data_IF_643683821435
#
_entry.id   IF_643683821435
#
_cell.length_a   1.000
_cell.length_b   1.000
_cell.length_c   1.000
_cell.angle_alpha   90.00
_cell.angle_beta   90.00
_cell.angle_gamma   90.00
#
_symmetry.space_group_name_H-M   'P 1'
#
loop_
_entity.id
_entity.type
_entity.pdbx_description
1 polymer ?
#
# COMPACT_ATOMS: atom_id res chain seq x y z
N UNK A 1 -13.43 -30.70 -4.24
CA UNK A 1 -12.13 -29.33 -4.36
C UNK A 1 -12.74 -28.10 -4.12
N UNK A 2 -12.14 -27.09 -2.41
CA UNK A 2 -12.38 -25.99 -2.30
C UNK A 2 -12.16 -24.98 -3.43
N UNK A 3 -12.95 -23.92 -3.23
CA UNK A 3 -12.48 -22.93 -4.28
C UNK A 3 -12.74 -21.60 -3.42
N UNK A 4 -11.49 -20.94 -3.19
CA UNK A 4 -11.68 -19.42 -2.66
C UNK A 4 -11.47 -18.40 -3.64
N UNK A 5 -12.36 -17.20 -3.55
CA UNK A 5 -12.57 -16.21 -4.32
C UNK A 5 -11.49 -15.14 -3.80
N UNK A 6 -9.80 -14.58 -4.19
CA UNK A 6 -9.42 -13.63 -3.47
C UNK A 6 -10.05 -12.19 -3.84
N UNK A 7 -10.19 -11.49 -2.81
CA UNK A 7 -10.58 -9.77 -3.01
C UNK A 7 -9.54 -8.88 -2.70
N UNK A 8 -8.28 -9.18 -2.12
CA UNK A 8 -6.89 -8.68 -1.90
C UNK A 8 -6.10 -9.50 -1.39
N UNK A 9 -4.56 -8.86 -1.60
CA UNK A 9 -3.77 -9.37 -1.19
C UNK A 9 -3.20 -8.32 -0.14
N UNK A 10 -2.06 -8.86 1.07
CA UNK A 10 -1.37 -7.87 2.02
C UNK A 10 -0.02 -8.14 0.93
N UNK A 11 0.55 -7.48 1.33
CA UNK A 11 2.43 -7.29 0.82
C UNK A 11 3.02 -6.51 1.12
N UNK A 12 4.28 -6.38 1.24
CA UNK A 12 5.23 -5.58 1.64
C UNK A 12 6.80 -5.38 0.72
N UNK A 13 7.89 -5.65 1.44
CA UNK A 13 8.95 -4.90 0.33
C UNK A 13 9.86 -6.04 -0.43
N UNK A 14 9.25 -7.43 0.18
CA UNK A 14 9.37 -9.03 -0.30
C UNK A 14 8.45 -9.46 -1.22
N UNK A 15 7.11 -9.61 -1.74
CA UNK A 15 6.25 -10.07 -1.78
C UNK A 15 4.64 -10.08 -1.52
N UNK A 16 3.97 -10.53 -1.59
CA UNK A 16 2.34 -11.16 -1.00
C UNK A 16 2.95 -11.85 0.36
N UNK A 17 2.54 -11.24 1.14
CA UNK A 17 2.67 -11.99 2.56
C UNK A 17 1.24 -12.87 2.66
N UNK A 18 0.00 -12.23 2.62
CA UNK A 18 -1.28 -13.13 3.08
C UNK A 18 -1.93 -12.44 1.39
N UNK A 19 -3.07 -13.23 1.46
CA UNK A 19 -4.41 -13.52 0.87
C UNK A 19 -5.80 -13.23 1.69
N UNK A 20 -6.78 -12.71 1.87
CA UNK A 20 -8.10 -11.63 2.02
C UNK A 20 -9.03 -12.95 0.81
N UNK A 21 -9.81 -13.55 1.35
CA UNK A 21 -11.07 -14.47 1.11
C UNK A 21 -12.30 -13.59 1.47
N UNK A 22 -13.04 -13.95 0.68
CA UNK A 22 -14.27 -13.86 1.45
C UNK A 22 -14.85 -14.09 2.37
N UNK A 23 -14.26 -15.11 3.32
CA UNK A 23 -14.70 -15.92 4.64
C UNK A 23 -12.83 -15.66 5.39
N UNK A 24 -11.96 -15.81 4.97
CA UNK A 24 -10.76 -15.42 5.85
C UNK A 24 -9.49 -14.98 5.38
N UNK A 25 -8.43 -15.14 5.97
CA UNK A 25 -7.41 -14.20 5.60
C UNK A 25 -6.12 -15.47 5.89
N UNK A 26 -5.35 -15.49 4.74
CA UNK A 26 -4.46 -16.53 5.01
C UNK A 26 -3.34 -16.51 4.76
N UNK A 27 -2.31 -16.64 5.11
CA UNK A 27 -0.91 -16.88 4.89
C UNK A 27 -0.09 -17.11 3.31
N UNK A 28 0.58 -16.16 3.21
CA UNK A 28 1.17 -16.87 1.62
C UNK A 28 1.87 -18.05 1.60
N UNK A 29 2.20 -18.76 2.45
CA UNK A 29 3.23 -20.33 2.03
C UNK A 29 2.12 -21.39 2.65
N UNK A 30 0.54 -21.11 3.06
CA UNK A 30 -0.54 -21.85 3.40
C UNK A 30 -0.81 -21.77 2.01
N UNK A 31 -1.18 -20.95 1.27
CA UNK A 31 -2.36 -20.94 -0.20
C UNK A 31 -0.74 -21.57 -1.39
N UNK A 32 -0.16 -21.17 -1.11
CA UNK A 32 1.29 -21.98 -1.52
C UNK A 32 0.56 -23.48 -1.79
N UNK A 33 1.08 -23.96 -0.29
CA UNK A 33 0.92 -25.73 0.09
C UNK A 33 -0.92 -26.10 -0.43
N UNK A 34 -1.64 -25.17 -0.40
CA UNK A 34 -3.06 -25.46 -0.71
C UNK A 34 -3.14 -25.61 -2.18
N UNK A 35 -2.63 -24.99 -2.98
CA UNK A 35 -2.22 -25.34 -4.53
C UNK A 35 -1.48 -26.58 -4.87
N UNK A 36 -0.37 -26.80 -4.15
CA UNK A 36 0.41 -27.72 -4.43
C UNK A 36 -0.05 -28.93 -4.65
N UNK A 37 -1.11 -29.08 -3.11
CA UNK A 37 -1.43 -30.24 -2.56
C UNK A 37 -2.98 -30.84 -3.74
N UNK A 38 -3.21 -29.64 -4.60
CA UNK A 38 -4.53 -29.72 -5.46
C UNK A 38 -5.74 -29.81 -4.49
N UNK A 39 -6.14 -29.42 -3.44
CA UNK A 39 -7.56 -29.93 -3.05
C UNK A 39 -8.36 -28.57 -2.78
N UNK A 40 -7.97 -27.47 -2.67
CA UNK A 40 -7.87 -26.26 -2.69
C UNK A 40 -7.43 -25.47 -3.70
N UNK A 41 -8.44 -24.12 -4.60
CA UNK A 41 -8.48 -23.62 -5.52
C UNK A 41 -8.54 -22.01 -4.85
N UNK A 42 -7.92 -21.26 -5.57
CA UNK A 42 -7.90 -19.76 -5.65
C UNK A 42 -8.56 -19.26 -6.74
N UNK A 43 -9.06 -18.29 -6.68
CA UNK A 43 -9.74 -17.41 -7.98
C UNK A 43 -9.29 -15.95 -7.67
N UNK A 44 -9.12 -14.97 -8.84
CA UNK A 44 -9.19 -13.41 -8.38
C UNK A 44 -10.91 -13.56 -9.52
N UNK A 45 -11.52 -12.51 -9.12
CA UNK A 45 -12.53 -11.75 -10.36
C UNK A 45 -12.10 -10.43 -10.94
N UNK A 46 -11.33 -10.46 -12.14
CA UNK A 46 -10.47 -9.41 -12.66
C UNK A 46 -11.92 -8.52 -13.28
N UNK A 47 -12.82 -9.10 -13.43
CA UNK A 47 -14.22 -8.62 -13.60
C UNK A 47 -14.91 -9.52 -13.28
N UNK A 48 -16.77 -8.90 -13.39
CA UNK A 48 -17.67 -9.80 -12.44
C UNK A 48 -17.88 -11.06 -12.93
N UNK A 49 -17.22 -11.16 -14.38
CA UNK A 49 -17.36 -12.63 -15.12
C UNK A 49 -16.30 -13.73 -15.24
N UNK A 50 -15.08 -12.99 -15.57
CA UNK A 50 -14.07 -14.08 -15.75
C UNK A 50 -13.32 -14.35 -14.46
N UNK A 51 -13.23 -15.31 -13.93
CA UNK A 51 -12.61 -16.20 -12.75
C UNK A 51 -11.76 -16.41 -13.55
N UNK A 52 -9.75 -15.60 -12.81
CA UNK A 52 -8.60 -16.17 -13.41
C UNK A 52 -8.15 -17.05 -11.65
N UNK A 53 -7.76 -18.15 -12.44
CA UNK A 53 -6.94 -19.02 -11.05
C UNK A 53 -5.59 -18.57 -10.91
N UNK A 54 -5.43 -18.55 -9.50
CA UNK A 54 -4.24 -18.14 -9.18
C UNK A 54 -3.09 -19.73 -9.01
N UNK A 55 -2.12 -19.20 -9.63
CA UNK A 55 -0.96 -20.41 -9.69
C UNK A 55 0.19 -20.10 -8.64
N UNK A 56 0.87 -21.25 -8.30
CA UNK A 56 2.35 -21.15 -7.27
C UNK A 56 2.97 -21.37 -8.44
N UNK A 57 4.35 -20.59 -8.56
CA UNK A 57 5.17 -20.66 -9.62
C UNK A 57 6.27 -20.35 -8.64
N UNK A 58 7.55 -21.84 -8.69
CA UNK A 58 9.06 -21.83 -8.08
C UNK A 58 9.60 -21.12 -9.15
N UNK A 59 10.58 -19.96 -8.46
CA UNK A 59 11.64 -19.13 -8.69
C UNK A 59 12.68 -19.22 -8.07
N UNK A 60 14.42 -18.81 -8.50
CA UNK A 60 15.44 -18.71 -7.78
C UNK A 60 15.33 -17.74 -6.92
N UNK A 61 14.91 -18.89 -5.11
CA UNK A 61 14.84 -17.81 -4.12
C UNK A 61 13.41 -17.97 -3.62
N UNK A 62 12.40 -18.80 -4.25
CA UNK A 62 10.76 -19.07 -3.95
C UNK A 62 9.72 -19.54 -4.45
N UNK A 63 8.54 -19.58 -3.69
CA UNK A 63 7.70 -20.15 -4.54
C UNK A 63 6.83 -18.64 -4.07
N UNK A 64 5.93 -18.34 -5.09
CA UNK A 64 5.14 -17.39 -5.23
C UNK A 64 3.57 -18.06 -6.12
N UNK A 65 2.67 -16.77 -5.20
CA UNK A 65 1.57 -16.34 -5.86
C UNK A 65 1.59 -16.10 -7.40
N UNK A 66 0.59 -16.56 -8.64
CA UNK A 66 0.69 -15.87 -10.05
C UNK A 66 -0.74 -16.05 -9.89
N UNK A 67 -1.11 -14.76 -10.97
CA UNK A 67 -2.21 -14.73 -11.44
C UNK A 67 -2.20 -13.41 -12.69
N UNK A 68 -2.67 -14.19 -13.99
CA UNK A 68 -2.52 -13.09 -14.91
C UNK A 68 -4.20 -13.36 -15.61
N UNK A 69 -4.48 -12.25 -15.71
CA UNK A 69 -6.07 -12.06 -16.39
C UNK A 69 -6.46 -11.29 -17.34
N UNK A 70 -5.16 -10.10 -17.52
CA UNK A 70 -5.34 -8.83 -18.82
C UNK A 70 -4.21 -9.47 -19.90
N UNK A 71 -3.58 -10.88 -20.01
CA UNK A 71 -2.73 -11.58 -20.85
C UNK A 71 -1.80 -10.89 -21.40
N UNK A 72 -1.37 -9.71 -20.37
CA UNK A 72 0.39 -9.62 -20.11
C UNK A 72 1.29 -9.95 -19.51
N UNK A 73 2.34 -10.41 -19.78
CA UNK A 73 3.63 -11.53 -18.52
C UNK A 73 3.49 -10.85 -17.59
N UNK A 74 2.65 -9.63 -17.03
CA UNK A 74 2.61 -9.40 -15.38
C UNK A 74 1.86 -10.42 -14.71
N UNK A 75 2.76 -10.26 -13.29
CA UNK A 75 1.45 -10.53 -12.10
C UNK A 75 0.84 -10.10 -11.99
N UNK A 76 -0.29 -9.94 -12.18
CA UNK A 76 -1.35 -8.86 -11.68
C UNK A 76 -2.16 -8.73 -10.10
N UNK A 77 -2.21 -9.88 -9.50
CA UNK A 77 -2.24 -10.25 -7.92
C UNK A 77 -2.03 -9.09 -6.83
N UNK A 78 -0.67 -8.18 -7.31
CA UNK A 78 -0.11 -7.01 -6.80
C UNK A 78 -1.10 -5.87 -7.29
N UNK A 79 -1.53 -5.70 -8.04
CA UNK A 79 -3.09 -4.77 -8.42
C UNK A 79 -4.02 -5.11 -7.43
N UNK A 80 -4.32 -6.37 -6.74
CA UNK A 80 -5.22 -6.67 -5.85
C UNK A 80 -4.54 -5.90 -4.39
N UNK A 81 -3.62 -5.80 -4.08
CA UNK A 81 -2.40 -4.88 -3.10
C UNK A 81 -3.37 -4.22 -1.82
N UNK A 82 -3.94 -4.64 -0.83
CA UNK A 82 -4.18 -3.31 -0.19
C UNK A 82 -3.20 -1.85 -0.09
N UNK A 83 -4.03 -1.07 -0.64
CA UNK A 83 -3.35 -0.01 -0.26
C UNK A 83 -3.89 -0.12 0.98
N UNK A 84 -2.95 0.13 1.85
CA UNK A 84 -2.71 0.87 3.49
C UNK A 84 -2.63 2.36 3.04
N UNK A 85 -3.77 2.76 4.18
CA UNK A 85 -3.80 3.96 4.14
C UNK A 85 -3.00 4.68 4.27
N UNK A 86 -2.35 5.97 3.44
CA UNK A 86 -0.76 6.42 3.60
C UNK A 86 -1.31 7.06 4.88
N UNK A 87 -1.06 6.83 6.15
CA UNK A 87 -1.48 7.44 7.27
C UNK A 87 -0.59 8.46 7.39
N UNK A 88 -0.89 9.60 7.52
CA UNK A 88 0.12 11.23 7.49
C UNK A 88 0.32 10.90 8.83
N UNK A 89 1.98 10.64 8.72
CA UNK A 89 2.63 10.67 9.18
C UNK A 89 2.76 11.92 10.26
N UNK A 90 2.01 12.22 11.19
CA UNK A 90 1.47 13.48 12.09
C UNK A 90 2.94 13.59 12.74
N UNK A 91 3.70 14.43 11.70
CA UNK A 91 5.58 14.78 12.05
C UNK A 91 4.82 15.93 13.37
N UNK A 92 4.96 15.75 14.53
CA UNK A 92 5.29 16.51 15.73
C UNK A 92 6.00 17.07 15.30
N UNK A 93 5.83 19.20 15.41
CA UNK A 93 6.42 19.87 15.13
C UNK A 93 7.42 19.67 16.03
N UNK A 94 9.25 19.66 15.74
CA UNK A 94 9.77 19.66 16.51
C UNK A 94 10.15 21.34 17.34
N UNK A 95 10.03 21.19 18.43
CA UNK A 95 10.43 22.35 19.30
C UNK A 95 11.39 23.30 18.98
N UNK A 96 11.40 24.01 18.27
CA UNK A 96 12.33 24.97 17.70
C UNK A 96 12.64 25.41 18.99
N UNK A 97 14.32 25.19 18.87
CA UNK A 97 15.02 26.05 20.05
C UNK A 97 14.95 27.34 20.05
N UNK A 98 14.76 27.64 21.56
CA UNK A 98 14.78 29.19 21.93
C UNK A 98 15.19 30.24 21.48
N UNK A 99 16.54 30.00 20.70
CA UNK A 99 17.59 30.69 19.92
C UNK A 99 16.71 31.24 18.89
N UNK A 100 15.67 30.30 18.26
CA UNK A 100 15.33 30.64 16.78
C UNK A 100 14.41 31.67 16.89
N UNK A 101 13.43 31.44 17.88
CA UNK A 101 12.60 32.63 18.72
C UNK A 101 12.76 33.78 18.36
N UNK A 102 14.36 34.00 19.56
CA UNK A 102 14.70 35.28 19.76
C UNK A 102 15.23 35.89 18.33
N UNK A 103 15.22 34.77 17.60
CA UNK A 103 16.71 35.60 16.70
C UNK A 103 15.17 36.51 15.61
N UNK A 104 14.44 36.05 15.35
CA UNK A 104 12.82 36.26 14.18
C UNK A 104 12.20 37.16 15.06
N UNK A 105 12.59 37.26 16.47
CA UNK A 105 11.82 38.58 17.31
C UNK A 105 12.12 39.84 16.79
N UNK A 106 13.63 39.79 16.56
CA UNK A 106 14.77 40.98 16.76
C UNK A 106 14.81 41.84 15.32
N UNK A 107 14.11 40.67 14.51
CA UNK A 107 13.91 40.98 12.31
C UNK A 107 12.50 41.43 12.51
N UNK A 108 11.69 41.14 12.77
CA UNK A 108 10.60 41.48 12.84
C UNK A 108 10.00 43.02 13.00
N UNK A 109 11.21 43.37 13.98
CA UNK A 109 10.70 44.85 14.54
C UNK A 109 11.45 45.92 13.65
N UNK A 110 11.89 46.04 12.03
CA UNK A 110 12.27 46.99 11.48
C UNK A 110 10.92 47.60 10.05
N UNK A 111 9.68 47.27 10.49
CA UNK A 111 8.75 47.49 9.41
C UNK A 111 7.90 48.41 10.04
N UNK A 112 8.19 49.76 11.05
CA UNK A 112 7.35 50.81 11.45
C UNK A 112 7.94 52.04 11.85
N UNK A 113 8.08 52.68 10.13
CA UNK A 113 8.14 54.04 10.63
C UNK A 113 8.18 55.01 9.26
N UNK A 114 6.88 55.83 9.33
CA UNK A 114 6.55 57.03 8.47
C UNK A 114 6.15 57.30 6.89
N UNK A 115 5.74 57.84 6.11
CA UNK A 115 5.11 58.88 6.78
C UNK A 115 4.18 59.26 6.46
N UNK A 116 2.61 60.14 7.51
CA UNK A 116 1.98 60.80 7.29
C UNK A 116 1.87 62.11 6.36
N UNK A 117 1.28 62.40 5.86
CA UNK A 117 1.12 63.78 5.29
C UNK A 117 -0.22 64.08 4.13
N UNK A 118 -1.12 64.35 4.04
CA UNK A 118 -2.51 65.33 4.51
C UNK A 118 -2.41 66.36 3.02
N UNK A 119 -4.06 66.09 3.34
CA UNK A 119 -4.63 67.04 2.25
C UNK A 119 -4.44 67.61 1.10
N UNK A 120 -4.95 67.86 -0.35
CA UNK A 120 -6.73 68.80 -0.32
C UNK A 120 -7.32 68.06 -1.80
#
# INVERSE_FOLDING_TARGET
MTEHLIEYVARDRTGITAVVTTTSVIDVDTVIEHIHSGHTGYYVAADSWKRTPVRSLSFLGGAYLFANWDGSKRNMLHDLAFHAPTRPVETKPVPEPPIVRLLSALFSRRSTHRHRSTQR
#
